data_IF_271485702859
#
_entry.id   IF_271485702859
#
_cell.length_a   1.000
_cell.length_b   1.000
_cell.length_c   1.000
_cell.angle_alpha   90.00
_cell.angle_beta   90.00
_cell.angle_gamma   90.00
#
_symmetry.space_group_name_H-M   'P 1'
#
loop_
_entity.id
_entity.type
_entity.pdbx_description
1 polymer ?
#
# COMPACT_ATOMS: atom_id res chain seq x y z
N UNK A 1 2.76 4.92 -11.04
CA UNK A 1 3.89 5.78 -10.58
C UNK A 1 3.02 7.01 -9.80
N UNK A 2 3.94 7.55 -9.04
CA UNK A 2 3.78 8.54 -7.99
C UNK A 2 2.71 9.75 -8.23
N UNK A 3 1.43 10.07 -7.66
CA UNK A 3 0.37 11.15 -8.81
C UNK A 3 1.21 12.38 -8.73
N UNK A 4 1.96 12.75 -7.49
CA UNK A 4 2.80 13.78 -7.68
C UNK A 4 3.88 14.42 -8.42
N UNK A 5 5.54 13.45 -8.06
CA UNK A 5 6.20 13.83 -8.49
C UNK A 5 6.47 12.86 -9.97
N UNK A 6 5.46 11.89 -10.34
CA UNK A 6 5.77 10.69 -11.75
C UNK A 6 6.97 9.65 -11.07
N UNK A 7 7.11 9.64 -10.06
CA UNK A 7 8.42 8.69 -9.76
C UNK A 7 7.65 6.91 -10.08
N UNK A 8 8.23 6.19 -10.43
CA UNK A 8 7.89 4.58 -10.80
C UNK A 8 7.60 3.82 -9.39
N UNK A 9 6.52 3.26 -8.84
CA UNK A 9 6.03 2.74 -7.79
C UNK A 9 5.76 1.34 -7.94
N UNK A 10 5.09 0.94 -8.85
CA UNK A 10 5.01 -0.94 -9.45
C UNK A 10 4.31 -0.77 -10.60
N UNK A 11 3.86 -1.87 -10.45
CA UNK A 11 3.35 -2.31 -12.16
C UNK A 11 2.43 -3.45 -12.04
N UNK A 12 1.98 -3.47 -13.52
CA UNK A 12 0.42 -4.21 -13.53
C UNK A 12 1.02 -5.61 -12.96
N UNK A 13 1.60 -6.44 -13.33
CA UNK A 13 1.71 -7.71 -12.88
C UNK A 13 2.19 -7.86 -11.02
N UNK A 14 2.54 -6.59 -10.86
CA UNK A 14 2.10 -6.67 -9.52
C UNK A 14 0.39 -6.93 -8.80
N UNK A 15 0.17 -6.05 -9.35
CA UNK A 15 -1.40 -6.41 -8.68
C UNK A 15 -2.03 -7.44 -8.16
N UNK A 16 -2.09 -7.43 -7.03
CA UNK A 16 -2.98 -8.65 -6.28
C UNK A 16 -4.34 -8.40 -6.60
N UNK A 17 -4.89 -7.52 -6.12
CA UNK A 17 -6.89 -7.25 -5.96
C UNK A 17 -7.02 -5.49 -6.23
N UNK A 18 -8.04 -5.35 -6.77
CA UNK A 18 -8.54 -3.75 -6.62
C UNK A 18 -10.01 -3.90 -5.62
N UNK A 19 -9.87 -4.35 -4.83
CA UNK A 19 -11.42 -4.46 -3.82
C UNK A 19 -10.96 -4.68 -2.27
N UNK A 20 -9.82 -2.86 -2.46
CA UNK A 20 -9.57 -2.62 -1.29
C UNK A 20 -10.05 -1.12 -0.98
N UNK A 21 -10.42 -0.49 -0.12
CA UNK A 21 -10.93 0.37 0.82
C UNK A 21 -9.07 1.14 1.58
N UNK A 22 -8.99 2.49 0.85
CA UNK A 22 -8.16 3.27 1.93
C UNK A 22 -8.33 4.14 2.62
N UNK A 23 -7.77 5.43 3.47
CA UNK A 23 -7.83 6.41 3.89
C UNK A 23 -8.79 7.57 2.59
N UNK A 24 -8.39 7.51 1.66
CA UNK A 24 -8.72 8.47 0.27
C UNK A 24 -9.65 7.80 -0.71
N UNK A 25 -10.23 6.68 -0.29
CA UNK A 25 -11.60 5.95 -1.03
C UNK A 25 -10.94 4.31 -1.29
N UNK A 26 -11.12 4.08 -3.35
CA UNK A 26 -10.11 3.37 -3.75
C UNK A 26 -8.96 3.06 -3.91
N UNK A 27 -8.52 1.61 -3.20
CA UNK A 27 -7.41 1.70 -2.81
C UNK A 27 -7.06 0.16 -3.51
N UNK A 28 -5.59 -0.50 -3.68
CA UNK A 28 -5.40 -1.68 -4.19
C UNK A 28 -4.08 -2.53 -3.57
N UNK A 29 -4.31 -3.56 -4.07
CA UNK A 29 -3.49 -4.45 -2.85
C UNK A 29 -2.40 -4.87 -4.17
N UNK A 30 -0.88 -4.64 -3.72
CA UNK A 30 0.16 -4.78 -4.72
C UNK A 30 1.47 -5.80 -3.48
N UNK A 31 1.72 -6.76 -4.54
CA UNK A 31 2.70 -7.06 -4.11
C UNK A 31 3.93 -7.17 -4.12
N UNK A 32 4.39 -5.49 -4.62
CA UNK A 32 5.64 -5.52 -4.66
C UNK A 32 5.60 -3.70 -5.08
N UNK A 33 6.28 -3.16 -4.30
CA UNK A 33 5.99 -1.54 -4.45
C UNK A 33 7.75 -1.06 -4.16
N UNK A 34 7.97 0.13 -5.04
CA UNK A 34 9.24 0.72 -5.08
C UNK A 34 9.71 2.07 -4.77
N UNK A 35 10.86 2.62 -4.76
CA UNK A 35 11.11 4.36 -4.51
C UNK A 35 9.80 4.65 -3.86
N UNK A 36 9.92 3.97 -2.16
CA UNK A 36 9.15 4.02 -1.25
C UNK A 36 9.89 4.24 0.42
N UNK A 37 9.52 4.94 0.89
CA UNK A 37 10.17 4.96 2.98
C UNK A 37 9.04 4.56 3.41
N UNK A 38 9.24 3.67 4.21
CA UNK A 38 8.41 2.95 5.19
C UNK A 38 8.18 3.89 6.77
N UNK A 39 6.84 3.89 7.43
CA UNK A 39 7.27 4.84 8.24
C UNK A 39 7.04 3.68 9.45
N UNK A 40 6.79 4.41 10.48
CA UNK A 40 6.63 3.70 11.89
C UNK A 40 5.31 2.65 11.79
N UNK A 41 5.83 1.30 12.10
CA UNK A 41 4.88 0.20 12.70
C UNK A 41 4.16 0.41 13.66
N UNK A 42 3.04 0.46 13.66
CA UNK A 42 1.74 0.70 14.41
C UNK A 42 0.37 -0.36 14.33
N UNK A 43 0.04 -1.14 15.11
CA UNK A 43 -1.27 -1.74 15.10
C UNK A 43 -2.46 -0.56 14.66
N UNK A 44 -3.13 -2.11 14.04
CA UNK A 44 -4.58 -1.27 13.12
C UNK A 44 -5.31 -2.40 13.42
N UNK A 45 -6.73 -2.19 14.18
CA UNK A 45 -7.85 -2.67 13.13
C UNK A 45 -8.29 -2.87 12.33
N UNK A 46 -8.78 -3.53 11.45
CA UNK A 46 -9.66 -3.90 10.03
C UNK A 46 -10.88 -4.70 10.20
N UNK A 47 -11.73 -4.88 9.18
CA UNK A 47 -12.88 -5.38 9.43
C UNK A 47 -12.22 -6.86 8.91
N UNK A 48 -10.90 -7.18 9.05
CA UNK A 48 -10.49 -8.62 8.69
C UNK A 48 -9.30 -8.96 10.13
N UNK A 49 -9.27 -7.99 11.06
CA UNK A 49 -9.34 -8.17 12.23
C UNK A 49 -8.07 -7.35 12.31
N UNK A 50 -7.09 -7.76 13.42
CA UNK A 50 -5.69 -6.70 13.77
C UNK A 50 -4.80 -6.76 13.29
N UNK A 51 -3.35 -5.70 12.67
CA UNK A 51 -2.80 -5.90 12.02
C UNK A 51 -1.55 -5.16 12.24
N UNK A 52 -0.48 -4.93 12.39
CA UNK A 52 0.28 -4.20 12.55
C UNK A 52 0.56 -3.84 11.02
N UNK A 53 1.04 -2.76 11.01
CA UNK A 53 1.03 -1.95 9.57
C UNK A 53 2.14 -0.55 9.53
N UNK A 54 2.68 -0.35 8.62
CA UNK A 54 3.57 1.25 8.20
C UNK A 54 2.69 1.97 7.07
N UNK A 55 3.02 3.07 7.44
CA UNK A 55 2.51 4.26 6.38
C UNK A 55 3.90 4.12 5.00
N UNK A 56 3.25 4.40 4.07
CA UNK A 56 4.34 4.64 3.16
C UNK A 56 4.40 5.68 2.02
N UNK A 57 5.73 6.31 2.05
CA UNK A 57 5.66 7.72 1.61
C UNK A 57 6.64 7.58 0.12
N UNK A 58 6.38 8.36 -1.11
CA UNK A 58 6.83 8.06 -2.21
C UNK A 58 8.42 9.03 -1.84
N UNK A 59 9.33 7.99 -1.75
CA UNK A 59 11.04 8.46 -1.49
C UNK A 59 11.44 9.60 -2.11
N UNK A 60 10.93 10.04 -3.28
CA UNK A 60 11.22 11.33 -4.12
C UNK A 60 10.45 12.15 -3.80
N UNK A 61 9.37 12.33 -3.32
CA UNK A 61 8.69 13.79 -2.50
C UNK A 61 7.72 13.60 -1.15
N UNK A 62 8.22 12.49 -0.66
CA UNK A 62 7.84 12.37 0.77
C UNK A 62 5.80 12.10 0.75
N UNK A 63 5.23 12.48 -0.56
CA UNK A 63 3.78 12.14 -0.31
C UNK A 63 3.47 10.86 -0.26
N UNK A 64 2.52 10.69 1.15
CA UNK A 64 1.46 9.87 1.25
C UNK A 64 1.29 8.84 -0.08
N UNK A 65 1.29 7.71 -0.32
CA UNK A 65 0.90 6.89 -1.32
C UNK A 65 -0.05 5.69 -0.93
N UNK A 66 0.19 5.42 0.21
CA UNK A 66 -0.28 3.97 0.80
C UNK A 66 0.35 3.74 2.32
N UNK A 67 0.01 2.26 2.44
CA UNK A 67 0.65 1.80 3.78
C UNK A 67 0.72 0.27 3.09
N UNK A 68 1.84 -0.71 4.18
CA UNK A 68 1.99 -1.71 4.14
C UNK A 68 1.36 -2.54 4.94
N UNK A 69 1.15 -4.13 5.11
CA UNK A 69 1.00 -5.39 5.75
C UNK A 69 2.43 -5.54 6.50
N UNK A 70 3.06 -5.34 7.39
CA UNK A 70 4.10 -5.93 7.64
C UNK A 70 3.70 -7.10 8.61
N UNK A 71 2.72 -7.79 9.32
CA UNK A 71 1.78 -8.72 10.39
C UNK A 71 0.60 -8.84 10.13
N UNK A 72 -0.04 -9.97 10.27
CA UNK A 72 -1.83 -10.10 10.31
C UNK A 72 -1.42 -11.50 11.20
N UNK A 73 -2.30 -11.05 12.56
CA UNK A 73 -2.86 -11.92 14.08
C UNK A 73 -3.70 -12.96 13.32
N UNK A 74 -4.70 -13.11 12.11
CA UNK A 74 -5.39 -13.81 11.64
C UNK A 74 -4.42 -14.75 10.90
N UNK A 75 -4.47 -16.25 10.34
CA UNK A 75 -4.03 -17.25 9.97
C UNK A 75 -4.23 -16.94 8.56
N UNK A 76 -6.00 -16.78 8.26
CA UNK A 76 -6.64 -16.47 6.88
C UNK A 76 -5.94 -15.23 6.21
N UNK A 77 -5.15 -14.38 7.09
CA UNK A 77 -5.12 -13.40 6.61
C UNK A 77 -3.49 -12.88 6.52
N UNK A 78 -2.48 -14.00 6.51
CA UNK A 78 -1.02 -14.27 6.77
C UNK A 78 -0.88 -13.66 5.25
N UNK A 79 -2.04 -14.08 4.55
CA UNK A 79 -1.34 -13.60 2.76
C UNK A 79 -0.83 -12.29 2.93
N UNK A 80 -1.35 -11.42 3.50
CA UNK A 80 -1.45 -10.27 3.16
C UNK A 80 0.18 -9.42 3.61
N UNK A 81 0.55 -9.92 4.66
CA UNK A 81 2.02 -9.74 5.39
C UNK A 81 3.13 -9.45 3.76
N UNK A 82 3.89 -8.12 3.91
CA UNK A 82 4.40 -7.92 3.11
C UNK A 82 4.31 -7.16 1.57
N UNK A 83 2.69 -7.16 1.66
CA UNK A 83 1.66 -6.70 0.60
C UNK A 83 1.90 -5.10 0.94
N UNK A 84 1.24 -4.18 -0.21
CA UNK A 84 1.47 -3.23 -0.12
C UNK A 84 -0.13 -2.58 -1.00
N UNK A 85 -0.80 -1.71 0.21
CA UNK A 85 -2.14 -0.81 -0.16
C UNK A 85 -1.69 0.35 -0.48
N UNK A 86 -2.14 0.80 -1.82
CA UNK A 86 -1.90 2.34 -2.74
C UNK A 86 -3.30 2.60 -2.87
N UNK A 87 -3.11 3.72 -2.43
CA UNK A 87 -4.55 4.58 -2.67
C UNK A 87 -4.87 5.18 -4.45
N UNK A 88 -6.14 5.03 -4.54
CA UNK A 88 -5.88 4.81 -6.26
C UNK A 88 -5.95 6.48 -6.55
N UNK A 89 -6.30 6.99 -5.32
CA UNK A 89 -6.36 8.49 -6.14
C UNK A 89 -4.71 9.12 -5.80
N UNK A 90 -3.73 8.80 -5.63
CA UNK A 90 -2.40 9.36 -5.29
C UNK A 90 -1.78 8.41 -5.71
N UNK A 91 -1.96 8.01 -6.97
CA UNK A 91 -1.36 6.78 -7.95
C UNK A 91 -1.57 7.12 -9.35
N UNK A 92 -0.69 7.47 -10.38
CA UNK A 92 -1.66 7.34 -11.89
C UNK A 92 -0.47 6.02 -12.91
N UNK A 93 -1.63 5.98 -13.77
CA UNK A 93 -1.02 4.75 -14.60
C UNK A 93 0.42 5.38 -15.62
N UNK A 94 0.72 4.43 -16.13
CA UNK A 94 2.24 4.86 -16.91
C UNK A 94 1.09 5.47 -18.29
N UNK A 95 1.48 5.88 -18.83
CA UNK A 95 1.14 6.21 -20.63
C UNK A 95 1.66 5.68 -21.46
#
# INVERSE_FOLDING_TARGET
MCGRCGTHLTTKESLVSKNYQGKYGRAHLYKKVVNVSEGVHEERSMTTGVHVVCDVNCAVCFEYIGWKYISAFEKDQKFKEGKYILERNLIKNIR
#
